data_IF_258487119756
#
_entry.id   IF_258487119756
#
_cell.length_a   1.000
_cell.length_b   1.000
_cell.length_c   1.000
_cell.angle_alpha   90.00
_cell.angle_beta   90.00
_cell.angle_gamma   90.00
#
_symmetry.space_group_name_H-M   'P 1'
#
loop_
_entity.id
_entity.type
_entity.pdbx_description
1 polymer ?
#
# COMPACT_ATOMS: atom_id res chain seq x y z
N UNK A 1 21.22 20.76 16.42
CA UNK A 1 21.19 19.63 16.45
C UNK A 1 19.98 19.01 15.16
N UNK A 2 20.20 19.21 14.18
CA UNK A 2 19.48 18.90 12.86
C UNK A 2 19.39 17.70 13.11
N UNK A 3 18.11 16.98 12.43
CA UNK A 3 17.45 15.97 11.65
C UNK A 3 18.70 15.43 10.79
N UNK A 4 19.97 15.82 10.66
CA UNK A 4 20.76 14.98 9.47
C UNK A 4 22.12 13.58 10.50
N UNK A 5 21.35 13.28 11.31
CA UNK A 5 22.36 12.00 11.89
C UNK A 5 21.32 10.86 11.75
N UNK A 6 19.65 10.71 11.98
CA UNK A 6 19.42 9.70 11.49
C UNK A 6 20.13 9.15 9.56
N UNK A 7 20.89 8.37 9.66
CA UNK A 7 21.49 7.51 8.09
C UNK A 7 20.37 6.93 7.83
N UNK A 8 20.33 6.82 6.50
CA UNK A 8 19.54 5.98 5.91
C UNK A 8 19.71 4.24 6.26
N UNK A 9 20.87 4.02 6.88
CA UNK A 9 21.05 2.73 7.29
C UNK A 9 20.30 2.17 8.65
N UNK A 10 20.04 3.14 9.85
CA UNK A 10 19.40 3.24 10.49
C UNK A 10 17.97 3.52 10.21
N UNK A 11 17.68 3.61 9.68
CA UNK A 11 16.35 3.44 9.46
C UNK A 11 15.64 2.42 8.61
N UNK A 12 16.87 1.73 7.65
CA UNK A 12 16.44 0.33 7.41
C UNK A 12 16.64 -0.78 8.55
N UNK A 13 17.40 -0.65 9.38
CA UNK A 13 17.25 -1.55 10.84
C UNK A 13 15.72 -1.25 11.26
N UNK A 14 15.59 -0.38 11.59
CA UNK A 14 14.33 0.21 12.38
C UNK A 14 13.08 -0.47 11.64
N UNK A 15 13.46 -0.36 10.12
CA UNK A 15 11.90 -0.97 9.35
C UNK A 15 11.70 -2.45 9.76
N UNK A 16 13.42 -2.97 9.33
CA UNK A 16 13.38 -4.18 9.80
C UNK A 16 12.97 -4.87 10.98
N UNK A 17 12.90 -4.44 12.06
CA UNK A 17 12.11 -4.29 14.01
C UNK A 17 10.83 -4.04 13.70
N UNK A 18 10.26 -3.17 13.28
CA UNK A 18 9.11 -2.99 13.31
C UNK A 18 8.11 -3.92 11.92
N UNK A 19 8.60 -4.28 10.84
CA UNK A 19 8.28 -5.21 10.23
C UNK A 19 8.37 -7.03 10.98
N UNK A 20 9.06 -7.22 11.75
CA UNK A 20 8.91 -8.24 12.66
C UNK A 20 7.79 -8.06 13.61
N UNK A 21 7.65 -7.07 14.03
CA UNK A 21 6.88 -6.92 15.18
C UNK A 21 5.34 -7.01 14.75
N UNK A 22 4.92 -6.39 13.75
CA UNK A 22 4.01 -5.99 13.38
C UNK A 22 3.33 -7.25 12.65
N UNK A 23 4.24 -8.31 11.97
CA UNK A 23 4.16 -8.57 11.07
C UNK A 23 4.14 -8.34 9.53
N UNK A 24 4.74 -8.93 8.09
CA UNK A 24 4.23 -8.44 7.09
C UNK A 24 2.93 -8.37 6.26
N UNK A 25 1.93 -9.25 6.95
CA UNK A 25 0.36 -9.52 6.69
C UNK A 25 0.09 -8.08 7.02
N UNK A 26 -0.14 -7.40 8.54
CA UNK A 26 -0.60 -6.41 8.74
C UNK A 26 -0.32 -5.34 7.93
N UNK A 27 1.18 -5.10 7.85
CA UNK A 27 1.54 -3.82 6.83
C UNK A 27 1.16 -4.17 5.31
N UNK A 28 0.87 -5.15 4.68
CA UNK A 28 0.19 -5.61 3.70
C UNK A 28 -0.92 -4.99 3.30
N UNK A 29 -2.25 -5.29 4.15
CA UNK A 29 -3.11 -5.04 4.07
C UNK A 29 -3.53 -3.13 4.53
N UNK A 30 -3.18 -2.79 5.38
CA UNK A 30 -2.78 -1.20 5.79
C UNK A 30 -1.98 -0.82 4.58
N UNK A 31 -0.96 -1.14 4.39
CA UNK A 31 -0.01 -0.23 3.63
C UNK A 31 -0.25 -0.76 1.91
N UNK A 32 -1.30 -1.28 1.64
CA UNK A 32 -1.78 -0.96 0.11
C UNK A 32 -3.06 -0.23 0.37
N UNK A 33 -3.87 0.42 1.47
CA UNK A 33 -4.82 1.17 1.49
C UNK A 33 -3.84 2.91 1.27
N UNK A 34 -2.89 2.46 2.06
CA UNK A 34 -2.03 4.40 2.55
C UNK A 34 -1.08 4.35 1.02
N UNK A 35 -0.57 3.02 0.62
CA UNK A 35 0.04 3.42 -0.87
C UNK A 35 -0.39 3.86 -1.43
N UNK A 36 -1.63 3.38 -1.90
CA UNK A 36 -2.63 3.95 -3.09
C UNK A 36 -2.96 5.20 -2.90
N UNK A 37 -3.24 5.74 -1.90
CA UNK A 37 -3.63 7.17 -1.28
C UNK A 37 -2.46 8.00 -1.84
N UNK A 38 -1.22 7.52 -1.39
CA UNK A 38 0.20 8.40 -1.48
C UNK A 38 0.63 8.13 -2.69
N UNK A 39 0.18 7.00 -3.16
CA UNK A 39 0.89 7.02 -4.88
C UNK A 39 -0.24 8.14 -5.62
N UNK A 40 -1.60 8.32 -5.66
CA UNK A 40 -2.51 9.12 -6.24
C UNK A 40 -1.81 10.74 -5.52
N UNK A 41 -2.03 10.89 -4.31
CA UNK A 41 -0.84 12.39 -3.93
C UNK A 41 0.21 12.65 -4.61
N UNK A 42 1.35 11.58 -4.69
CA UNK A 42 2.77 12.13 -5.42
C UNK A 42 2.09 12.01 -6.77
N UNK A 43 1.22 11.72 -7.28
CA UNK A 43 1.05 11.97 -9.13
C UNK A 43 0.70 12.98 -9.09
N UNK A 44 -0.47 13.78 -8.36
CA UNK A 44 -1.20 14.89 -8.60
C UNK A 44 -0.36 15.80 -8.47
N UNK A 45 0.73 15.69 -7.20
CA UNK A 45 2.11 16.67 -7.09
C UNK A 45 2.86 17.22 -8.44
N UNK A 46 3.15 15.72 -8.92
CA UNK A 46 4.21 15.64 -9.82
C UNK A 46 3.59 16.26 -11.17
N UNK A 47 2.36 15.99 -11.43
CA UNK A 47 1.25 16.50 -12.31
C UNK A 47 1.14 17.90 -12.73
N UNK A 48 0.48 18.49 -11.32
CA UNK A 48 0.76 20.28 -11.25
C UNK A 48 2.50 20.30 -11.71
N UNK A 49 3.84 19.67 -11.22
CA UNK A 49 5.30 20.17 -11.01
C UNK A 49 5.48 19.61 -12.70
N UNK A 50 4.78 18.94 -13.87
CA UNK A 50 5.22 18.51 -15.29
C UNK A 50 4.03 19.46 -16.04
N UNK A 51 3.24 19.86 -15.61
CA UNK A 51 2.26 20.90 -16.46
C UNK A 51 2.99 21.97 -16.14
N UNK A 52 4.48 22.41 -15.80
CA UNK A 52 5.58 23.47 -16.30
C UNK A 52 6.00 23.32 -17.11
N UNK A 53 5.90 21.29 -17.73
CA UNK A 53 7.37 21.18 -18.52
C UNK A 53 6.42 19.98 -19.85
N UNK A 54 5.85 20.70 -20.24
CA UNK A 54 5.67 20.03 -21.87
C UNK A 54 4.66 18.66 -21.80
N UNK A 55 3.52 18.79 -22.07
CA UNK A 55 2.63 17.53 -22.88
C UNK A 55 3.21 17.42 -23.53
N UNK A 56 3.24 15.65 -23.88
CA UNK A 56 3.61 14.91 -25.02
C UNK A 56 3.54 13.31 -24.19
N UNK A 57 2.88 12.74 -24.82
CA UNK A 57 2.94 11.24 -24.16
C UNK A 57 2.28 10.25 -23.34
N UNK A 58 1.08 10.13 -23.80
CA UNK A 58 0.37 9.04 -23.42
C UNK A 58 0.45 7.99 -22.53
N UNK A 59 -0.30 7.63 -22.16
CA UNK A 59 -0.63 6.15 -21.89
C UNK A 59 -0.68 4.93 -22.90
N UNK A 60 -0.23 3.75 -22.47
CA UNK A 60 -1.15 2.77 -21.21
C UNK A 60 -0.51 1.99 -20.79
N UNK A 61 -0.82 1.25 -19.96
CA UNK A 61 -1.08 0.14 -19.54
C UNK A 61 -1.57 -0.56 -18.03
N UNK A 62 -2.84 -1.63 -18.34
CA UNK A 62 -3.45 -1.98 -17.13
C UNK A 62 -2.68 -3.05 -16.27
N UNK A 63 -2.44 -2.98 -15.33
CA UNK A 63 -1.81 -4.43 -14.56
C UNK A 63 -3.09 -4.86 -13.39
N UNK A 64 -4.12 -5.44 -14.25
CA UNK A 64 -4.77 -6.88 -13.69
C UNK A 64 -3.88 -7.66 -13.25
N UNK A 65 -3.75 -8.85 -12.35
CA UNK A 65 -5.04 -9.31 -11.62
C UNK A 65 -4.66 -10.64 -11.22
N UNK A 66 -5.40 -10.79 -10.27
CA UNK A 66 -5.15 -12.15 -9.65
C UNK A 66 -4.21 -12.73 -8.46
N UNK A 67 -4.38 -12.87 -7.31
CA UNK A 67 -3.89 -13.63 -6.04
C UNK A 67 -5.26 -14.45 -5.84
N UNK A 68 -6.03 -14.99 -5.98
CA UNK A 68 -6.44 -16.50 -5.68
C UNK A 68 -5.73 -16.87 -4.44
N UNK A 69 -6.61 -17.04 -3.85
CA UNK A 69 -7.63 -18.37 -3.53
C UNK A 69 -6.98 -19.02 -2.34
N UNK A 70 -7.58 -19.84 -1.50
CA UNK A 70 -7.41 -20.93 -0.65
C UNK A 70 -7.10 -20.62 0.68
N UNK A 71 -7.77 -20.76 1.74
CA UNK A 71 -8.53 -21.57 2.56
C UNK A 71 -9.55 -21.34 3.43
N UNK A 72 -10.86 -21.73 2.71
CA UNK A 72 -11.99 -23.15 3.23
C UNK A 72 -12.26 -22.97 4.71
N UNK A 73 -13.12 -23.53 4.94
CA UNK A 73 -13.69 -23.85 6.50
C UNK A 73 -13.63 -23.06 7.59
N UNK A 74 -14.57 -22.20 8.32
CA UNK A 74 -15.81 -23.58 8.85
C UNK A 74 -17.18 -22.88 9.23
N UNK A 75 -18.26 -23.43 9.31
CA UNK A 75 -19.18 -23.44 10.28
C UNK A 75 -20.21 -21.89 9.85
N UNK A 76 -21.31 -21.77 8.92
CA UNK A 76 -22.09 -22.65 8.58
C UNK A 76 -23.43 -22.50 9.86
N UNK A 77 -24.40 -22.19 10.16
CA UNK A 77 -25.50 -22.21 11.12
C UNK A 77 -25.59 -21.56 12.06
N UNK A 78 -26.32 -20.46 12.01
CA UNK A 78 -27.40 -19.96 12.98
C UNK A 78 -28.21 -18.56 12.46
N UNK A 79 -29.38 -19.10 11.84
CA UNK A 79 -30.37 -17.94 11.91
C UNK A 79 -31.55 -18.58 11.15
N UNK A 80 -32.30 -19.85 11.24
CA UNK A 80 -33.67 -20.42 10.87
C UNK A 80 -34.67 -19.46 11.18
N UNK A 81 -35.87 -19.52 10.97
CA UNK A 81 -36.98 -19.05 11.47
C UNK A 81 -37.07 -17.51 11.89
N UNK A 82 -37.68 -17.22 10.10
CA UNK A 82 -38.94 -16.00 10.67
C UNK A 82 -40.14 -17.19 11.18
N UNK A 83 -40.91 -16.21 12.25
CA UNK A 83 -42.24 -16.08 12.22
C UNK A 83 -43.08 -16.09 13.59
#
# INVERSE_FOLDING_TARGET
MGVGGISIWQLLIILVIVLLLFGTKKLRGMGGDLGTAIKSFRKSVKEETEESKEESEKEPEQIGQDADEVVAEDIAAAHKDKA
#
